data_IF_024432153937
#
_entry.id   IF_024432153937
#
_cell.length_a   1.000
_cell.length_b   1.000
_cell.length_c   1.000
_cell.angle_alpha   90.00
_cell.angle_beta   90.00
_cell.angle_gamma   90.00
#
_symmetry.space_group_name_H-M   'P 1'
#
loop_
_entity.id
_entity.type
_entity.pdbx_description
1 polymer ?
#
# COMPACT_ATOMS: atom_id res chain seq x y z
N UNK A 1 -1.27 12.55 -11.61
CA UNK A 1 -0.32 12.55 -11.06
C UNK A 1 0.14 11.97 -10.25
N UNK A 2 1.22 10.91 -9.83
CA UNK A 2 1.59 9.60 -8.87
C UNK A 2 1.30 10.31 -7.74
N UNK A 3 2.57 11.09 -7.23
CA UNK A 3 2.24 11.53 -5.54
C UNK A 3 1.10 12.20 -5.25
N UNK A 4 0.33 12.65 -5.91
CA UNK A 4 -1.22 12.42 -5.03
C UNK A 4 -2.09 11.32 -4.76
N UNK A 5 -1.73 10.31 -5.41
CA UNK A 5 -2.72 8.66 -5.10
C UNK A 5 -1.73 7.90 -4.01
N UNK A 6 -0.24 8.54 -4.37
CA UNK A 6 0.22 8.03 -2.94
C UNK A 6 -0.05 8.77 -2.02
N UNK A 7 -0.35 10.08 -1.60
CA UNK A 7 -0.99 10.96 -0.42
C UNK A 7 -1.73 10.30 -0.28
N UNK A 8 -2.53 10.13 -1.10
CA UNK A 8 -4.71 9.84 -0.81
C UNK A 8 -4.09 8.19 -0.42
N UNK A 9 -3.89 7.28 -1.13
CA UNK A 9 -3.40 6.41 -0.51
C UNK A 9 -3.04 5.96 1.23
N UNK A 10 -2.19 7.00 1.65
CA UNK A 10 -1.02 6.98 2.91
C UNK A 10 -2.19 7.43 3.70
N UNK A 11 -3.06 8.81 3.30
CA UNK A 11 -4.09 9.10 3.83
C UNK A 11 -4.77 8.31 4.61
N UNK A 12 -6.05 7.76 3.74
CA UNK A 12 -6.71 6.45 3.78
C UNK A 12 -6.51 5.65 4.58
N UNK A 13 -5.47 5.01 4.12
CA UNK A 13 -4.41 3.80 5.40
C UNK A 13 -4.37 4.37 6.71
N UNK A 14 -4.18 5.40 6.54
CA UNK A 14 -3.60 6.14 8.20
C UNK A 14 -5.16 6.57 9.05
N UNK A 15 -5.71 6.67 8.08
CA UNK A 15 -7.70 6.31 8.82
C UNK A 15 -7.80 4.90 9.13
N UNK A 16 -7.88 3.94 8.34
CA UNK A 16 -8.25 2.58 8.78
C UNK A 16 -6.82 2.13 9.68
N UNK A 17 -6.03 2.81 9.90
CA UNK A 17 -4.98 1.72 10.90
C UNK A 17 -5.69 2.51 12.25
N UNK A 18 -6.02 4.37 12.09
CA UNK A 18 -6.47 4.60 13.54
C UNK A 18 -7.76 4.15 13.85
N UNK A 19 -8.62 3.66 12.74
CA UNK A 19 -9.68 3.12 13.30
C UNK A 19 -10.07 1.55 13.93
N UNK A 20 -8.45 1.01 13.49
CA UNK A 20 -8.42 -0.22 13.70
C UNK A 20 -8.01 -0.25 15.45
N UNK A 21 -7.01 0.82 15.54
CA UNK A 21 -6.77 1.35 16.90
C UNK A 21 -7.92 1.30 18.10
N UNK A 22 -8.93 2.44 17.51
CA UNK A 22 -10.09 2.46 18.35
C UNK A 22 -11.23 1.61 18.46
N UNK A 23 -10.98 0.32 17.77
CA UNK A 23 -11.30 -0.81 18.03
C UNK A 23 -11.00 -1.51 19.33
N UNK A 24 -10.09 -1.83 19.36
CA UNK A 24 -8.94 -1.82 20.61
C UNK A 24 -8.77 -1.12 21.61
N UNK A 25 -8.93 0.08 21.45
CA UNK A 25 -9.01 0.77 22.76
C UNK A 25 -10.50 0.82 23.00
N UNK A 26 -11.55 0.28 22.69
CA UNK A 26 -12.72 0.07 23.36
C UNK A 26 -13.27 -1.19 23.20
N UNK A 27 -12.72 -2.26 23.13
CA UNK A 27 -12.52 -3.33 23.70
C UNK A 27 -11.96 -4.12 24.33
N UNK A 28 -11.09 -3.69 24.15
CA UNK A 28 -9.47 -4.17 25.49
C UNK A 28 -9.90 -4.22 26.84
N UNK A 29 -10.38 -2.69 27.17
CA UNK A 29 -10.77 -2.52 28.81
C UNK A 29 -11.90 -3.38 29.13
N UNK A 30 -13.00 -3.50 28.15
CA UNK A 30 -14.12 -4.87 28.33
C UNK A 30 -13.58 -6.28 28.68
N UNK A 31 -13.24 -6.67 27.75
CA UNK A 31 -12.13 -8.11 27.69
C UNK A 31 -11.25 -8.04 29.20
N UNK A 32 -10.71 -7.34 29.76
CA UNK A 32 -9.93 -7.45 30.39
C UNK A 32 -10.66 -7.09 32.05
N UNK A 33 -11.35 -6.36 32.02
CA UNK A 33 -12.83 -6.29 32.83
C UNK A 33 -13.65 -7.70 33.53
N UNK A 34 -13.86 -8.36 32.04
CA UNK A 34 -14.58 -9.48 31.97
C UNK A 34 -13.67 -10.69 32.54
N UNK A 35 -12.84 -10.57 32.22
CA UNK A 35 -11.59 -11.68 32.79
C UNK A 35 -11.17 -11.68 34.04
N UNK A 36 -11.05 -10.63 34.78
CA UNK A 36 -10.93 -9.87 35.89
C UNK A 36 -12.23 -10.37 37.35
N UNK A 37 -13.12 -10.00 36.31
CA UNK A 37 -14.24 -10.85 37.02
C UNK A 37 -14.52 -12.18 37.22
N UNK A 38 -13.81 -12.88 36.41
CA UNK A 38 -14.13 -14.06 35.56
C UNK A 38 -15.51 -14.56 35.37
N UNK A 39 -16.07 -13.66 34.41
CA UNK A 39 -16.83 -13.46 33.20
C UNK A 39 -16.85 -14.30 32.10
N UNK A 40 -16.09 -15.70 31.49
CA UNK A 40 -15.87 -16.08 30.19
C UNK A 40 -16.75 -15.97 29.38
N UNK A 41 -18.03 -15.78 29.74
CA UNK A 41 -19.06 -15.71 28.78
C UNK A 41 -19.06 -14.58 28.01
N UNK A 42 -18.79 -13.54 28.66
CA UNK A 42 -18.56 -11.99 28.62
C UNK A 42 -17.19 -11.80 28.17
N UNK A 43 -15.97 -12.35 28.59
CA UNK A 43 -14.87 -12.12 27.69
C UNK A 43 -15.02 -12.76 26.28
N UNK A 44 -15.27 -13.68 26.43
CA UNK A 44 -15.69 -14.75 24.71
C UNK A 44 -16.74 -13.78 24.05
N UNK A 45 -17.90 -13.27 24.50
CA UNK A 45 -18.37 -12.15 23.58
C UNK A 45 -18.21 -10.91 22.99
N UNK A 46 -17.13 -10.10 24.29
CA UNK A 46 -16.59 -9.33 23.70
C UNK A 46 -15.26 -9.07 22.79
N UNK A 47 -14.46 -10.72 23.01
CA UNK A 47 -13.60 -10.84 22.04
C UNK A 47 -14.12 -11.43 20.90
N UNK A 48 -15.14 -11.89 20.44
CA UNK A 48 -16.07 -12.41 19.05
C UNK A 48 -16.19 -10.70 18.39
N UNK A 49 -16.93 -10.39 19.24
CA UNK A 49 -17.19 -8.60 18.79
C UNK A 49 -16.09 -8.08 18.51
N UNK A 50 -14.82 -8.07 19.27
CA UNK A 50 -13.56 -7.02 18.99
C UNK A 50 -13.14 -7.94 17.78
N UNK A 51 -13.35 -9.22 17.67
CA UNK A 51 -12.49 -9.94 16.04
C UNK A 51 -13.09 -10.06 14.98
N UNK A 52 -14.74 -9.45 14.84
CA UNK A 52 -15.37 -8.98 13.75
C UNK A 52 -15.36 -7.91 13.62
N UNK A 53 -15.14 -7.05 14.71
CA UNK A 53 -15.15 -5.43 13.92
C UNK A 53 -13.77 -5.30 13.31
N UNK A 54 -12.90 -6.21 14.23
CA UNK A 54 -11.50 -6.24 13.56
C UNK A 54 -11.21 -6.59 11.91
N UNK A 55 -11.74 -7.57 11.75
CA UNK A 55 -11.58 -8.30 10.05
C UNK A 55 -12.28 -7.35 9.13
N UNK A 56 -13.55 -6.66 9.67
CA UNK A 56 -14.28 -6.33 8.73
C UNK A 56 -12.93 -4.53 8.41
N UNK A 57 -12.60 -4.41 9.40
CA UNK A 57 -11.16 -2.80 9.04
C UNK A 57 -10.44 -3.46 8.47
N UNK A 58 -9.73 -4.87 8.63
CA UNK A 58 -8.69 -5.44 7.99
C UNK A 58 -9.06 -5.77 6.29
N UNK A 59 -10.35 -5.93 6.10
CA UNK A 59 -10.88 -6.44 4.59
C UNK A 59 -10.85 -5.28 4.17
N UNK A 60 -10.97 -3.91 4.41
CA UNK A 60 -11.46 -2.58 3.83
C UNK A 60 -9.64 -2.21 3.85
N UNK A 61 -8.86 -2.68 4.83
CA UNK A 61 -7.16 -2.15 4.46
C UNK A 61 -6.99 -2.98 3.04
N UNK A 62 -6.83 -4.34 3.09
CA UNK A 62 -6.34 -4.98 2.45
C UNK A 62 -7.06 -4.59 1.03
N UNK A 63 -8.45 -4.53 0.73
CA UNK A 63 -9.18 -3.95 -0.64
C UNK A 63 -8.33 -1.97 -0.99
N UNK A 64 -8.12 -1.54 -0.02
CA UNK A 64 -7.17 -0.50 -0.78
C UNK A 64 -5.76 -0.99 -0.54
N UNK A 65 -5.31 -1.78 -0.32
CA UNK A 65 -4.17 -1.76 -1.13
C UNK A 65 -4.23 -2.64 -2.26
N UNK A 66 -4.64 -3.73 -2.16
CA UNK A 66 -5.02 -4.32 -3.71
C UNK A 66 -5.94 -3.02 -4.59
N UNK A 67 -6.80 -1.89 -4.31
CA UNK A 67 -7.10 -1.53 -5.85
C UNK A 67 -5.31 -0.28 -5.69
N UNK A 68 -4.31 0.34 -4.90
CA UNK A 68 -3.72 0.75 -4.90
C UNK A 68 -2.42 0.63 -5.84
N UNK A 69 -2.28 -1.28 -5.39
CA UNK A 69 -1.39 -1.67 -6.28
C UNK A 69 -1.95 -1.58 -7.75
N UNK A 70 -2.62 -2.55 -7.70
CA UNK A 70 -3.33 -3.00 -9.22
C UNK A 70 -3.45 -1.43 -10.24
N UNK A 71 -3.76 -0.37 -9.91
CA UNK A 71 -3.29 0.88 -10.31
C UNK A 71 -2.31 1.35 -10.41
N UNK A 72 -1.10 1.03 -9.74
CA UNK A 72 0.35 1.15 -9.91
C UNK A 72 1.06 0.46 -11.12
N UNK A 73 0.30 -0.71 -10.59
CA UNK A 73 0.93 -2.11 -11.71
C UNK A 73 0.42 -1.65 -13.14
N UNK A 74 -0.88 -1.29 -13.58
CA UNK A 74 -1.26 -0.66 -14.55
C UNK A 74 -0.39 0.28 -15.43
N UNK A 75 0.04 1.46 -14.34
CA UNK A 75 0.57 2.63 -15.47
C UNK A 75 2.05 2.36 -15.25
N UNK A 76 2.91 1.24 -14.76
CA UNK A 76 4.21 1.08 -14.94
C UNK A 76 3.92 0.03 -15.85
N UNK A 77 2.54 -0.32 -16.29
CA UNK A 77 2.80 -1.86 -17.20
C UNK A 77 3.78 -3.06 -16.76
N UNK A 78 3.67 -3.14 -15.05
CA UNK A 78 3.38 -4.35 -14.14
C UNK A 78 2.40 -5.26 -14.72
N UNK A 79 3.11 -6.35 -14.98
CA UNK A 79 2.08 -7.74 -15.63
C UNK A 79 1.31 -8.27 -13.96
N UNK A 80 0.08 -8.11 -14.61
CA UNK A 80 -0.76 -8.28 -13.24
C UNK A 80 -1.13 -10.00 -13.43
N UNK A 81 -1.27 -10.93 -12.68
CA UNK A 81 -1.82 -12.02 -13.36
C UNK A 81 -4.06 -11.84 -13.43
N UNK A 82 -4.13 -12.77 -14.91
CA UNK A 82 -5.28 -12.51 -14.99
C UNK A 82 -6.44 -12.89 -14.34
N UNK A 83 -7.44 -12.76 -13.78
CA UNK A 83 -8.55 -13.58 -13.49
C UNK A 83 -8.54 -14.62 -13.93
N UNK A 84 -8.89 -15.79 -13.33
CA UNK A 84 -9.07 -17.07 -13.95
C UNK A 84 -8.00 -18.26 -14.04
N UNK A 85 -7.01 -17.20 -14.49
CA UNK A 85 -6.06 -18.51 -14.87
C UNK A 85 -5.08 -19.51 -13.96
N UNK A 86 -4.79 -18.84 -12.75
CA UNK A 86 -4.60 -19.24 -11.39
C UNK A 86 -5.61 -19.47 -10.82
N UNK A 87 -5.90 -20.59 -9.82
CA UNK A 87 -6.94 -20.32 -8.87
C UNK A 87 -6.81 -20.24 -7.55
N UNK A 88 -5.33 -19.91 -7.50
CA UNK A 88 -4.59 -19.56 -6.30
C UNK A 88 -4.32 -18.25 -6.10
N UNK A 89 -4.66 -17.15 -7.65
CA UNK A 89 -4.01 -15.42 -7.13
C UNK A 89 -4.98 -14.88 -7.16
N UNK A 90 -6.16 -15.16 -6.97
CA UNK A 90 -7.52 -14.28 -6.31
C UNK A 90 -8.05 -14.78 -5.64
N UNK A 91 -8.47 -13.68 -4.59
CA UNK A 91 -9.18 -14.21 -3.35
C UNK A 91 -11.08 -13.56 -3.54
N UNK A 92 -11.88 -13.98 -3.25
CA UNK A 92 -13.20 -13.35 -2.86
C UNK A 92 -12.95 -13.24 -1.59
N UNK A 93 -13.79 -12.11 -1.00
CA UNK A 93 -14.12 -11.51 0.09
C UNK A 93 -15.37 -12.03 0.77
N UNK A 94 -14.63 -12.53 1.97
CA UNK A 94 -15.92 -13.56 2.42
C UNK A 94 -17.00 -11.99 2.87
N UNK A 95 -16.27 -10.94 3.31
CA UNK A 95 -17.20 -9.52 4.18
C UNK A 95 -18.08 -8.80 2.31
N UNK A 96 -17.64 -8.72 1.43
CA UNK A 96 -18.30 -7.98 0.67
C UNK A 96 -18.31 -8.37 -0.77
N UNK A 97 -17.81 -9.74 -1.16
CA UNK A 97 -18.03 -10.31 -2.23
C UNK A 97 -16.64 -10.02 -3.53
N UNK A 98 -16.32 -9.25 -3.47
CA UNK A 98 -15.25 -8.19 -3.68
C UNK A 98 -13.99 -9.45 -4.36
N UNK A 99 -13.90 -9.40 -5.53
CA UNK A 99 -12.40 -10.20 -5.84
C UNK A 99 -11.08 -9.73 -5.84
N UNK A 100 -10.05 -9.79 -5.11
CA UNK A 100 -8.38 -9.47 -4.84
C UNK A 100 -7.71 -10.19 -5.29
N UNK A 101 -6.73 -10.03 -5.65
CA UNK A 101 -5.44 -10.03 -5.39
C UNK A 101 -4.84 -11.63 -3.83
N UNK A 102 -4.30 -12.41 -3.97
CA UNK A 102 -4.13 -12.94 -2.90
C UNK A 102 -3.29 -12.31 -2.06
N UNK A 103 -2.71 -11.94 -1.01
CA UNK A 103 -1.58 -11.21 -0.03
C UNK A 103 0.11 -11.39 -0.66
N UNK A 104 0.08 -12.57 -1.31
CA UNK A 104 1.22 -13.00 -1.69
C UNK A 104 1.17 -12.86 -2.51
N UNK A 105 0.30 -12.89 -3.43
CA UNK A 105 0.27 -12.09 -5.16
C UNK A 105 0.79 -10.64 -4.84
N UNK A 106 -0.50 -10.11 -4.52
CA UNK A 106 -0.01 -8.48 -4.22
C UNK A 106 1.27 -8.36 -3.41
N UNK A 107 1.60 -8.95 -3.19
CA UNK A 107 2.95 -8.17 -1.93
C UNK A 107 4.24 -8.39 -3.94
N UNK A 108 3.92 -9.62 -4.24
CA UNK A 108 5.29 -9.96 -5.39
C UNK A 108 4.46 -9.09 -6.30
N UNK A 109 3.53 -8.65 -6.53
CA UNK A 109 3.09 -7.42 -7.45
C UNK A 109 3.55 -5.65 -7.20
N UNK A 110 3.47 -5.41 -5.60
CA UNK A 110 4.23 -4.96 -5.46
C UNK A 110 5.62 -4.52 -5.00
N UNK A 111 6.45 -5.46 -4.99
CA UNK A 111 7.22 -5.25 -4.88
C UNK A 111 7.87 -4.96 -6.41
N UNK A 112 7.69 -5.64 -7.39
CA UNK A 112 7.77 -5.27 -9.16
C UNK A 112 7.21 -3.80 -9.48
N UNK A 113 6.22 -3.45 -8.92
CA UNK A 113 5.86 -1.92 -8.94
C UNK A 113 6.77 -1.10 -8.41
N UNK A 114 7.64 -1.00 -7.28
CA UNK A 114 8.37 -0.37 -6.26
C UNK A 114 9.71 -0.58 -7.34
N UNK A 115 10.13 -2.01 -7.74
CA UNK A 115 11.62 -1.78 -8.70
C UNK A 115 11.45 -1.10 -10.21
N UNK A 116 10.18 -1.01 -10.72
CA UNK A 116 10.30 -0.68 -11.90
C UNK A 116 9.83 1.50 -12.22
N UNK A 117 9.47 1.62 -10.77
CA UNK A 117 9.41 3.43 -10.03
C UNK A 117 11.10 3.54 -10.09
N UNK A 118 11.67 2.56 -9.21
CA UNK A 118 13.22 2.68 -8.87
C UNK A 118 14.27 3.13 -10.27
N UNK A 119 13.90 1.79 -11.04
CA UNK A 119 14.64 1.43 -12.44
C UNK A 119 14.13 3.00 -13.39
N UNK A 120 12.95 3.61 -13.55
CA UNK A 120 12.40 4.45 -14.32
C UNK A 120 13.04 6.30 -13.67
N UNK A 121 13.40 6.17 -12.43
CA UNK A 121 14.11 7.00 -11.22
C UNK A 121 15.63 7.39 -11.60
N UNK A 122 16.14 6.22 -11.57
CA UNK A 122 17.25 6.25 -11.87
C UNK A 122 17.70 5.94 -13.50
N UNK A 123 17.00 5.79 -14.71
CA UNK A 123 16.70 6.08 -16.00
C UNK A 123 16.85 7.65 -16.15
N UNK A 124 15.92 8.63 -15.55
CA UNK A 124 15.74 9.80 -15.38
C UNK A 124 17.42 10.39 -15.26
N UNK A 125 17.96 10.14 -14.01
CA UNK A 125 19.19 10.40 -13.25
C UNK A 125 20.62 10.34 -13.87
N UNK A 126 20.04 8.96 -14.51
CA UNK A 126 21.23 8.89 -15.70
C UNK A 126 21.95 9.72 -16.63
N UNK A 127 20.63 10.85 -17.40
CA UNK A 127 21.09 11.95 -18.10
C UNK A 127 21.96 13.31 -17.77
N UNK A 128 22.21 13.57 -16.52
CA UNK A 128 22.38 14.80 -16.18
C UNK A 128 23.99 15.18 -16.34
N UNK A 129 24.54 13.67 -16.28
CA UNK A 129 25.95 13.86 -16.42
C UNK A 129 26.42 14.72 -17.36
N UNK A 130 25.84 14.04 -18.62
CA UNK A 130 25.90 14.68 -19.82
C UNK A 130 26.04 16.09 -20.03
N UNK A 131 24.83 16.68 -19.36
CA UNK A 131 24.46 17.92 -19.62
C UNK A 131 25.23 18.86 -18.56
N UNK A 132 25.94 18.48 -17.60
CA UNK A 132 26.94 19.23 -16.76
C UNK A 132 28.11 19.66 -17.46
N UNK A 133 28.67 18.13 -18.23
CA UNK A 133 29.93 18.61 -19.27
C UNK A 133 29.22 19.73 -20.05
N UNK A 134 28.41 19.02 -20.89
CA UNK A 134 28.14 20.03 -21.80
C UNK A 134 27.98 21.65 -21.27
N UNK A 135 27.25 22.34 -20.89
CA UNK A 135 27.47 23.22 -20.08
C UNK A 135 28.44 23.87 -19.41
N UNK A 136 29.06 23.40 -18.57
CA UNK A 136 30.83 23.35 -18.43
C UNK A 136 31.54 24.20 -19.35
N UNK A 137 31.12 22.87 -20.77
CA UNK A 137 32.43 23.41 -21.88
C UNK A 137 31.87 24.52 -22.85
N UNK A 138 30.15 24.87 -22.52
CA UNK A 138 29.74 26.05 -23.41
C UNK A 138 30.20 27.10 -22.59
N UNK A 139 30.59 27.38 -20.96
CA UNK A 139 30.70 28.61 -20.35
C UNK A 139 31.80 28.55 -20.36
N UNK A 140 32.79 27.79 -20.87
CA UNK A 140 34.83 28.08 -20.97
C UNK A 140 34.23 28.59 -22.59
N UNK A 141 34.03 28.18 -23.16
CA UNK A 141 33.74 28.89 -24.72
C UNK A 141 33.22 30.50 -24.73
N UNK A 142 32.19 30.26 -24.05
CA UNK A 142 32.05 32.01 -24.04
C UNK A 142 32.94 32.32 -23.12
N UNK A 143 33.53 32.13 -21.35
CA UNK A 143 34.48 32.66 -21.48
C UNK A 143 35.31 33.25 -21.75
N UNK A 144 36.40 32.15 -22.72
CA UNK A 144 36.64 32.49 -23.64
C UNK A 144 36.91 33.50 -24.58
N UNK A 145 36.03 33.70 -24.85
CA UNK A 145 35.31 34.86 -26.35
C UNK A 145 35.24 36.00 -25.65
N UNK A 146 35.18 36.31 -24.76
CA UNK A 146 34.36 37.94 -24.15
C UNK A 146 35.49 38.47 -23.39
N UNK A 147 36.93 37.64 -23.12
CA UNK A 147 37.77 38.38 -21.89
C UNK A 147 39.30 37.77 -23.00
#
# INVERSE_FOLDING_TARGET
>A
MMWLEDAKFRGQLAKLQKDKRKVGDYYDPKIAAAREAKQWEQEQMHSSEMFHELDMVEAEIRWLQHRYVTRQAERLLVPIPKFGTKSDSWLQSDHDGRWRLNDDVLDVVGQRVRQERRERIELLFLWPSAFIGFIGGVTGIVSALFF
#
